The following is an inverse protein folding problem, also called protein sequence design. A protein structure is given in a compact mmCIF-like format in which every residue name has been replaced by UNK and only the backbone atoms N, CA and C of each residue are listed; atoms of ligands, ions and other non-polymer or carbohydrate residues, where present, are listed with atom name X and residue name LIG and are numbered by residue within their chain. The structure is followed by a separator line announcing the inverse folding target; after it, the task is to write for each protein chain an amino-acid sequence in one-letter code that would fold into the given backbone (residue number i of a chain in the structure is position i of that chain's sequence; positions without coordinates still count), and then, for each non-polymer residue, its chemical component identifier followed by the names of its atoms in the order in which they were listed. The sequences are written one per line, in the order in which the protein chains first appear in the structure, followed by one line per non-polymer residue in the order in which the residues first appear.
data_IF_707325228055
#
_entry.id   IF_707325228055
#
_cell.length_a   1.000
_cell.length_b   1.000
_cell.length_c   1.000
_cell.angle_alpha   90.00
_cell.angle_beta   90.00
_cell.angle_gamma   90.00
#
_symmetry.space_group_name_H-M   'P 1'
#
loop_
_entity.id
_entity.type
_entity.pdbx_description
1 polymer ?
#
# COMPACT_ATOMS: atom_id res chain seq x y z
N UNK A 1 8.66 -21.59 72.60
CA UNK A 1 7.19 -22.12 72.81
C UNK A 1 6.48 -20.73 72.48
N UNK A 2 5.91 -20.66 71.13
CA UNK A 2 4.43 -20.31 71.38
C UNK A 2 3.55 -19.62 71.84
N UNK A 3 3.48 -18.59 71.76
CA UNK A 3 1.97 -17.86 71.42
C UNK A 3 2.13 -16.39 70.75
N UNK A 4 3.19 -16.14 70.52
CA UNK A 4 2.91 -14.21 69.91
C UNK A 4 3.05 -14.39 68.48
N UNK A 5 3.76 -15.26 67.73
CA UNK A 5 4.43 -15.55 66.84
C UNK A 5 2.97 -15.72 65.60
N UNK A 6 1.55 -15.96 66.44
CA UNK A 6 0.50 -16.11 66.01
C UNK A 6 -0.84 -15.44 66.09
N UNK A 7 -0.10 -13.93 66.77
CA UNK A 7 -1.57 -13.16 66.59
C UNK A 7 -1.52 -11.87 65.73
N UNK A 8 0.07 -11.39 65.25
CA UNK A 8 -0.16 -10.65 64.07
C UNK A 8 0.62 -11.40 62.93
N UNK A 9 0.51 -12.54 62.68
CA UNK A 9 0.51 -13.19 61.57
C UNK A 9 -1.36 -13.30 61.01
N UNK A 10 -2.48 -12.96 61.84
CA UNK A 10 -3.99 -12.99 61.48
C UNK A 10 -4.36 -11.42 61.16
N UNK A 11 -3.86 -10.39 61.15
CA UNK A 11 -4.44 -9.74 60.87
C UNK A 11 -4.28 -8.57 59.52
N UNK A 12 -2.89 -8.85 59.05
CA UNK A 12 -2.30 -8.64 57.90
C UNK A 12 -3.02 -8.88 56.44
N UNK A 13 -3.62 -10.37 56.53
CA UNK A 13 -3.94 -11.39 55.90
C UNK A 13 -5.45 -10.63 55.73
N UNK A 14 -6.07 -9.99 56.43
CA UNK A 14 -7.78 -10.17 56.73
C UNK A 14 -7.91 -8.79 55.37
N UNK A 15 -7.11 -8.05 55.21
CA UNK A 15 -7.22 -7.08 54.48
C UNK A 15 -7.12 -6.90 53.04
N UNK A 16 -6.71 -8.19 52.70
CA UNK A 16 -6.32 -8.76 51.09
C UNK A 16 -7.54 -9.09 50.37
N UNK A 17 -8.71 -9.27 50.93
CA UNK A 17 -10.20 -9.67 50.48
C UNK A 17 -11.27 -8.94 50.05
N UNK A 18 -11.13 -7.33 49.72
CA UNK A 18 -12.22 -6.84 49.16
C UNK A 18 -12.23 -5.99 47.81
N UNK A 19 -10.58 -6.10 47.73
CA UNK A 19 -10.07 -5.14 46.44
C UNK A 19 -10.49 -6.53 45.43
N UNK A 20 -11.08 -7.55 45.39
CA UNK A 20 -10.52 -8.77 44.19
C UNK A 20 -12.15 -9.31 43.34
N UNK A 21 -13.17 -8.21 43.84
CA UNK A 21 -14.33 -8.57 43.43
C UNK A 21 -14.48 -7.66 41.65
N UNK A 22 -13.88 -6.76 41.69
CA UNK A 22 -13.72 -5.83 39.91
C UNK A 22 -12.92 -7.20 39.22
N UNK A 23 -12.15 -8.22 39.43
CA UNK A 23 -11.50 -9.09 38.54
C UNK A 23 -12.22 -9.86 37.96
N UNK A 24 -13.63 -10.06 37.94
CA UNK A 24 -14.56 -11.01 37.70
C UNK A 24 -15.43 -10.85 36.31
N UNK A 25 -15.46 -9.74 36.13
CA UNK A 25 -16.20 -9.14 34.87
C UNK A 25 -15.75 -9.64 33.58
N UNK A 26 -16.78 -11.24 33.31
CA UNK A 26 -16.10 -11.71 32.01
C UNK A 26 -16.03 -10.73 30.98
N UNK A 27 -15.06 -10.94 30.24
CA UNK A 27 -14.47 -10.20 29.11
C UNK A 27 -15.52 -10.42 28.02
N UNK A 28 -16.03 -9.28 26.81
CA UNK A 28 -17.00 -9.57 25.73
C UNK A 28 -16.56 -10.74 24.96
N UNK A 29 -17.19 -11.77 24.52
CA UNK A 29 -16.85 -12.62 23.38
C UNK A 29 -16.86 -11.89 22.20
N UNK A 30 -15.75 -11.46 21.42
CA UNK A 30 -15.08 -11.29 20.14
C UNK A 30 -15.81 -12.37 19.67
N UNK A 31 -16.64 -11.91 18.52
CA UNK A 31 -16.94 -12.53 17.12
C UNK A 31 -16.02 -13.52 16.59
N UNK A 32 -15.66 -14.98 16.32
CA UNK A 32 -14.86 -15.89 15.72
C UNK A 32 -14.42 -15.19 14.39
N UNK A 33 -13.41 -14.58 14.04
CA UNK A 33 -12.80 -13.98 13.10
C UNK A 33 -12.99 -15.92 11.66
N UNK A 34 -13.89 -14.65 10.42
CA UNK A 34 -13.86 -15.72 9.47
C UNK A 34 -12.68 -16.65 8.99
N UNK A 35 -12.64 -17.79 8.74
CA UNK A 35 -10.93 -18.34 8.52
C UNK A 35 -10.69 -17.27 6.99
N UNK A 36 -9.54 -16.63 7.55
CA UNK A 36 -9.36 -16.46 6.11
C UNK A 36 -8.29 -17.07 5.00
N UNK A 37 -8.78 -17.11 4.27
CA UNK A 37 -7.91 -18.39 3.50
C UNK A 37 -7.06 -17.42 2.35
N UNK A 38 -7.34 -16.40 2.22
CA UNK A 38 -6.52 -15.48 1.88
C UNK A 38 -5.64 -14.78 3.35
N UNK A 39 -3.95 -14.77 3.50
CA UNK A 39 -3.13 -14.45 3.91
C UNK A 39 -3.20 -12.72 3.96
N UNK A 40 -3.90 -12.21 3.64
CA UNK A 40 -3.70 -10.36 3.37
C UNK A 40 -4.23 -9.69 2.05
N UNK A 41 -3.78 -8.41 1.52
CA UNK A 41 -4.13 -7.97 0.42
C UNK A 41 -3.13 -8.58 0.14
N UNK A 42 -2.69 -9.41 -1.24
CA UNK A 42 -1.55 -10.12 -2.15
C UNK A 42 -0.68 -9.48 -2.83
N UNK A 43 -2.11 -8.21 -3.32
CA UNK A 43 -1.71 -6.99 -5.00
C UNK A 43 -1.71 -6.03 -4.73
N UNK A 44 -1.24 -5.28 -3.68
CA UNK A 44 -1.52 -3.90 -3.17
C UNK A 44 -0.63 -2.80 -4.19
N UNK A 45 0.34 -3.31 -5.09
CA UNK A 45 1.22 -2.87 -5.74
C UNK A 45 1.04 -2.63 -7.20
N UNK A 46 0.67 -1.73 -8.09
CA UNK A 46 0.75 -1.97 -9.67
C UNK A 46 2.10 -2.18 -10.26
N UNK A 47 2.18 -2.79 -10.79
CA UNK A 47 2.95 -3.61 -11.62
C UNK A 47 3.51 -2.86 -13.32
N UNK A 48 4.92 -2.65 -13.01
CA UNK A 48 4.84 -1.63 -14.05
C UNK A 48 6.42 -2.60 -14.83
N UNK A 49 6.04 -2.75 -16.40
CA UNK A 49 7.33 -3.22 -17.06
C UNK A 49 8.00 -2.30 -17.87
N UNK A 50 9.17 -2.27 -17.89
CA UNK A 50 10.10 -1.29 -18.64
C UNK A 50 11.33 -1.98 -19.18
N UNK A 51 11.65 -1.48 -20.68
CA UNK A 51 13.03 -1.97 -21.18
C UNK A 51 13.81 -1.67 -20.09
N UNK A 52 15.04 -2.99 -19.82
CA UNK A 52 16.16 -3.08 -19.07
C UNK A 52 16.79 -1.88 -18.92
N UNK A 53 17.24 -1.37 -20.06
CA UNK A 53 17.66 0.40 -20.00
C UNK A 53 17.07 1.13 -19.28
N UNK A 54 15.89 1.39 -19.65
CA UNK A 54 15.03 2.66 -19.02
C UNK A 54 14.90 2.18 -17.59
N UNK A 55 15.20 0.88 -17.14
CA UNK A 55 14.53 0.55 -15.44
C UNK A 55 15.19 1.67 -14.75
N UNK A 56 16.26 2.41 -14.35
CA UNK A 56 16.79 2.65 -13.41
C UNK A 56 16.31 4.35 -13.73
N UNK A 57 16.32 5.17 -14.96
CA UNK A 57 15.86 6.33 -15.47
C UNK A 57 13.85 6.45 -14.78
N UNK A 58 13.59 5.39 -14.95
CA UNK A 58 12.13 5.19 -14.79
C UNK A 58 12.17 5.06 -13.30
N UNK A 59 12.54 4.65 -12.57
CA UNK A 59 12.38 4.25 -10.90
C UNK A 59 12.87 5.81 -10.57
N UNK A 60 14.44 6.11 -10.48
CA UNK A 60 14.66 8.09 -10.71
C UNK A 60 13.45 8.54 -10.81
N UNK A 61 12.77 8.93 -12.09
CA UNK A 61 11.74 9.73 -12.22
C UNK A 61 10.61 9.70 -11.40
N UNK A 62 10.35 8.31 -11.31
CA UNK A 62 8.63 8.28 -10.30
C UNK A 62 9.48 8.86 -9.05
N UNK A 63 10.17 8.64 -8.44
CA UNK A 63 10.70 9.17 -7.17
C UNK A 63 10.58 10.58 -7.14
N UNK A 64 11.54 11.07 -8.02
CA UNK A 64 11.24 12.67 -8.46
C UNK A 64 9.91 13.02 -8.25
N UNK A 65 9.11 12.71 -8.68
CA UNK A 65 7.31 13.04 -9.34
C UNK A 65 6.63 13.12 -7.83
N UNK A 66 6.94 11.78 -7.23
CA UNK A 66 6.15 11.14 -6.10
C UNK A 66 6.87 11.34 -4.89
N UNK A 67 7.95 11.28 -5.00
CA UNK A 67 8.62 11.31 -3.51
C UNK A 67 8.76 9.82 -3.40
N UNK A 68 9.41 9.56 -2.07
CA UNK A 68 9.65 8.36 -1.52
C UNK A 68 10.96 7.76 -1.86
N UNK A 69 10.84 6.20 -1.79
CA UNK A 69 12.33 5.43 -1.76
C UNK A 69 12.49 4.34 -2.62
N UNK A 70 13.29 3.53 -2.89
CA UNK A 70 13.74 2.65 -3.69
C UNK A 70 14.08 1.27 -3.30
N UNK A 71 13.60 -0.28 -3.24
CA UNK A 71 14.03 -1.23 -2.51
C UNK A 71 15.29 -1.49 -2.88
N UNK A 72 15.95 -2.86 -2.19
CA UNK A 72 17.11 -2.46 -3.46
C UNK A 72 16.34 -3.79 -4.53
N UNK A 73 17.47 -3.38 -5.64
CA UNK A 73 17.41 -4.34 -7.25
C UNK A 73 17.27 -5.69 -6.99
N UNK A 74 16.61 -6.31 -7.38
CA UNK A 74 16.95 -7.83 -7.17
C UNK A 74 16.83 -8.17 -8.73
N UNK A 75 18.01 -9.05 -9.17
CA UNK A 75 17.93 -10.02 -10.31
C UNK A 75 17.96 -11.49 -10.25
N UNK A 76 16.78 -11.88 -10.98
CA UNK A 76 16.30 -13.53 -10.48
C UNK A 76 16.15 -14.11 -12.06
N UNK A 77 16.55 -15.42 -12.05
CA UNK A 77 16.25 -16.69 -13.04
C UNK A 77 14.19 -16.69 -12.68
N UNK A 78 13.47 -16.52 -13.30
CA UNK A 78 12.27 -16.57 -13.26
C UNK A 78 11.80 -17.49 -14.39
N UNK A 79 12.56 -17.35 -15.58
CA UNK A 79 12.17 -18.47 -16.63
C UNK A 79 12.67 -19.43 -16.76
N UNK A 80 11.92 -20.70 -17.48
CA UNK A 80 13.01 -22.20 -17.92
C UNK A 80 14.10 -21.70 -18.54
N UNK A 81 14.28 -20.36 -20.00
CA UNK A 81 14.80 -19.59 -20.90
C UNK A 81 16.24 -19.41 -19.81
N UNK A 82 17.21 -19.27 -20.37
CA UNK A 82 18.24 -18.42 -20.20
C UNK A 82 18.07 -16.79 -20.07
N UNK A 83 16.96 -16.55 -19.12
CA UNK A 83 16.90 -14.73 -19.06
C UNK A 83 16.80 -14.31 -17.24
N UNK A 84 17.06 -12.94 -17.72
CA UNK A 84 16.94 -12.43 -15.92
C UNK A 84 16.66 -11.59 -15.87
N UNK A 85 14.97 -11.53 -14.83
CA UNK A 85 14.13 -10.78 -14.49
C UNK A 85 14.84 -9.23 -13.43
N UNK A 86 15.07 -7.76 -13.85
CA UNK A 86 15.14 -7.07 -12.66
C UNK A 86 13.82 -6.90 -12.00
N UNK A 87 13.88 -6.71 -10.83
CA UNK A 87 12.68 -6.58 -9.80
C UNK A 87 13.11 -5.12 -8.61
N UNK A 88 12.53 -4.11 -8.91
CA UNK A 88 12.19 -3.50 -7.58
C UNK A 88 11.27 -3.38 -7.12
N UNK A 89 10.62 -2.57 -6.37
CA UNK A 89 10.05 -1.68 -5.35
C UNK A 89 10.41 -0.19 -5.32
N UNK A 90 9.09 0.69 -5.88
CA UNK A 90 9.24 1.67 -5.54
C UNK A 90 7.87 2.44 -4.59
N UNK A 91 8.39 2.94 -3.13
CA UNK A 91 7.83 3.49 -2.66
C UNK A 91 7.44 4.54 -2.43
N UNK A 92 6.41 4.73 -2.90
CA UNK A 92 6.05 6.74 -2.95
C UNK A 92 3.98 6.65 -1.56
N UNK A 93 4.44 8.34 -1.62
CA UNK A 93 2.77 8.60 -0.55
C UNK A 93 2.17 8.58 -1.96
N UNK A 94 2.04 8.46 -3.59
CA UNK A 94 1.24 8.05 -4.43
C UNK A 94 0.28 6.63 -4.56
N UNK A 95 1.13 5.63 -3.64
CA UNK A 95 1.00 4.24 -3.93
C UNK A 95 1.85 3.57 -4.09
N UNK A 96 2.38 2.37 -4.08
CA UNK A 96 3.61 1.46 -4.12
C UNK A 96 3.36 0.77 -5.43
N UNK A 97 4.50 0.71 -6.34
CA UNK A 97 4.76 0.05 -7.61
C UNK A 97 5.75 -0.81 -7.62
N UNK A 98 5.82 -1.81 -8.37
CA UNK A 98 6.86 -3.08 -8.97
C UNK A 98 6.86 -2.51 -10.13
N UNK A 99 8.33 -2.43 -9.88
CA UNK A 99 8.67 -2.68 -11.43
C UNK A 99 9.85 -3.79 -11.89
N UNK A 100 9.15 -4.20 -12.94
CA UNK A 100 9.96 -5.06 -13.84
C UNK A 100 10.83 -4.97 -15.24
N UNK A 101 11.73 -5.47 -15.46
CA UNK A 101 12.64 -5.80 -16.60
C UNK A 101 12.82 -7.50 -16.82
N UNK A 102 12.90 -7.57 -18.34
CA UNK A 102 13.35 -8.78 -18.79
C UNK A 102 14.86 -8.80 -19.30
N UNK A 103 16.02 -9.51 -19.21
CA UNK A 103 17.21 -9.27 -19.86
C UNK A 103 17.21 -10.48 -20.41
N UNK A 104 17.52 -10.74 -21.81
CA UNK A 104 17.87 -11.98 -22.45
C UNK A 104 16.73 -11.95 -23.23
N UNK A 105 16.69 -13.15 -23.76
CA UNK A 105 15.59 -13.83 -25.22
C UNK A 105 14.05 -13.93 -24.20
N UNK A 106 13.42 -13.08 -24.83
CA UNK A 106 11.63 -12.65 -24.12
C UNK A 106 10.93 -13.18 -25.56
N UNK A 107 10.28 -14.12 -25.68
CA UNK A 107 9.50 -15.04 -26.65
C UNK A 107 8.53 -14.13 -27.21
N UNK A 108 7.84 -12.73 -26.52
CA UNK A 108 6.55 -12.27 -27.24
C UNK A 108 7.46 -10.48 -26.74
N UNK A 109 6.75 -9.59 -27.33
CA UNK A 109 7.15 -8.01 -27.03
C UNK A 109 6.25 -7.94 -26.02
N UNK A 110 6.33 -7.09 -24.64
CA UNK A 110 5.57 -6.38 -23.60
C UNK A 110 4.64 -4.99 -24.65
N UNK A 111 3.29 -5.63 -24.41
CA UNK A 111 2.48 -4.50 -24.94
C UNK A 111 2.75 -3.30 -24.25
N UNK A 112 2.32 -2.04 -24.76
CA UNK A 112 2.11 -0.33 -24.12
C UNK A 112 1.11 -0.99 -23.82
N UNK A 113 1.18 -0.47 -21.73
CA UNK A 113 0.61 -0.22 -21.07
C UNK A 113 0.24 1.41 -20.67
N UNK A 114 -0.79 1.85 -20.06
CA UNK A 114 -0.96 3.47 -19.61
C UNK A 114 -1.92 2.83 -17.98
N UNK A 115 -0.98 3.48 -17.20
CA UNK A 115 -1.20 3.37 -15.82
C UNK A 115 -1.92 4.82 -15.52
N UNK A 116 -2.99 4.95 -14.21
CA UNK A 116 -3.01 6.74 -13.95
C UNK A 116 -3.62 6.78 -12.38
N UNK A 117 -3.29 8.17 -12.06
CA UNK A 117 -3.68 8.58 -10.79
C UNK A 117 -4.96 9.21 -10.63
N UNK A 118 -6.07 9.04 -9.92
CA UNK A 118 -6.95 10.22 -9.65
C UNK A 118 -6.73 11.32 -9.14
N UNK A 119 -6.75 12.44 -9.72
CA UNK A 119 -6.21 13.54 -9.19
C UNK A 119 -7.40 14.28 -9.12
N UNK A 120 -7.45 15.29 -7.82
CA UNK A 120 -8.67 15.82 -7.21
C UNK A 120 -8.89 17.51 -7.98
N UNK A 121 -7.55 17.70 -8.70
CA UNK A 121 -7.11 18.54 -9.62
C UNK A 121 -6.40 18.87 -11.11
N UNK A 122 -6.66 18.10 -12.46
CA UNK A 122 -6.31 17.79 -13.57
C UNK A 122 -5.16 18.88 -14.12
N UNK A 123 -5.51 19.78 -14.06
CA UNK A 123 -4.73 21.38 -14.58
C UNK A 123 -3.72 21.23 -13.66
N UNK A 124 -4.04 21.48 -12.12
CA UNK A 124 -2.53 21.50 -11.56
C UNK A 124 -1.57 20.54 -11.55
N UNK A 125 -2.09 18.88 -11.37
CA UNK A 125 -1.39 18.04 -11.66
C UNK A 125 -0.61 17.99 -12.80
N UNK A 126 -1.58 18.44 -13.94
CA UNK A 126 -0.54 18.38 -15.68
C UNK A 126 0.36 19.56 -15.39
N UNK A 127 0.64 20.93 -14.40
CA UNK A 127 1.08 21.44 -14.01
C UNK A 127 2.57 21.00 -13.54
N UNK A 128 2.40 20.71 -12.96
CA UNK A 128 3.59 19.86 -11.78
C UNK A 128 4.09 18.80 -12.65
N UNK A 129 3.28 18.12 -13.20
CA UNK A 129 4.43 16.86 -14.15
C UNK A 129 5.16 17.66 -15.64
N UNK A 130 4.52 18.34 -15.60
CA UNK A 130 5.13 18.95 -16.89
C UNK A 130 6.43 19.68 -16.45
N UNK A 131 6.51 20.39 -15.19
CA UNK A 131 7.56 21.18 -14.41
C UNK A 131 8.89 20.20 -13.84
N UNK A 132 8.43 18.56 -13.66
CA UNK A 132 9.35 17.84 -13.23
C UNK A 132 9.39 16.95 -14.87
N UNK A 133 9.40 17.37 -16.08
CA UNK A 133 10.00 17.23 -16.85
C UNK A 133 8.82 16.04 -17.91
N UNK A 134 7.95 15.89 -17.28
CA UNK A 134 6.55 14.22 -18.03
C UNK A 134 6.41 15.71 -19.32
N UNK A 135 6.15 13.95 -20.47
CA UNK A 135 5.75 14.37 -21.32
C UNK A 135 4.09 14.55 -21.44
N UNK A 136 3.53 15.07 -21.86
CA UNK A 136 2.30 15.45 -22.29
C UNK A 136 1.79 14.38 -23.22
N UNK A 137 1.18 13.46 -23.59
CA UNK A 137 1.04 12.58 -24.67
C UNK A 137 -0.60 12.62 -24.94
N UNK A 138 -1.44 13.53 -23.98
CA UNK A 138 -3.18 13.55 -24.23
C UNK A 138 -3.52 15.10 -23.57
N UNK A 139 -3.72 15.80 -24.30
CA UNK A 139 -3.77 17.65 -23.41
C UNK A 139 -4.95 17.84 -23.10
N UNK A 140 -6.16 16.92 -24.06
CA UNK A 140 -7.30 17.36 -24.06
C UNK A 140 -7.88 16.36 -22.67
N UNK A 141 -8.44 16.75 -21.87
CA UNK A 141 -8.66 16.08 -20.45
C UNK A 141 -10.33 15.33 -21.06
N UNK A 142 -10.55 14.34 -20.90
CA UNK A 142 -12.57 14.27 -20.85
C UNK A 142 -12.89 14.72 -19.96
N UNK A 143 -13.94 15.94 -20.16
CA UNK A 143 -14.76 16.73 -19.35
C UNK A 143 -15.76 15.73 -19.79
N UNK A 144 -16.21 15.20 -19.05
CA UNK A 144 -17.50 15.19 -18.62
C UNK A 144 -18.48 16.08 -18.81
N UNK A 145 -19.26 16.44 -19.95
CA UNK A 145 -19.86 17.69 -20.07
C UNK A 145 -21.27 17.39 -18.74
N UNK A 146 -21.51 18.22 -17.58
CA UNK A 146 -22.31 18.01 -16.85
C UNK A 146 -23.71 17.97 -17.56
N UNK A 147 -24.36 17.19 -17.64
CA UNK A 147 -25.54 16.34 -17.90
C UNK A 147 -26.44 17.54 -17.45
N UNK A 148 -27.09 18.86 -18.41
CA UNK A 148 -27.10 19.99 -17.99
C UNK A 148 -29.38 19.20 -17.73
N UNK A 149 -29.31 19.46 -16.55
CA UNK A 149 -30.42 18.98 -15.95
C UNK A 149 -31.62 19.37 -16.61
N UNK A 150 -32.35 19.25 -17.51
CA UNK A 150 -33.33 20.07 -18.32
C UNK A 150 -34.86 20.06 -17.74
N UNK A 151 -34.91 20.29 -16.57
CA UNK A 151 -35.92 20.78 -15.67
C UNK A 151 -36.45 22.55 -16.09
N UNK A 152 -36.63 22.58 -16.57
CA UNK A 152 -37.14 24.59 -16.75
C UNK A 152 -37.52 24.35 -18.14
N UNK A 153 -38.61 24.38 -18.77
CA UNK A 153 -39.42 25.14 -19.78
C UNK A 153 -40.76 24.79 -19.28
N UNK A 154 -41.03 25.61 -19.08
CA UNK A 154 -42.47 25.78 -18.70
C UNK A 154 -43.68 26.05 -19.86
N UNK A 155 -44.54 25.42 -19.95
CA UNK A 155 -45.81 25.89 -20.46
C UNK A 155 -47.25 25.29 -19.75
#
# INVERSE_FOLDING_TARGET
MKTIRSALLALTIASGLVASSLLFAKPPVMPAATPTVAVGPQYDTTHVYVAPEDFDRFTDSFVATFGGSKSKQGLFPVTPTPSQTMSQLVFSPAGTISVFSVKGAHPVALRRGTHGYLVIDMDTAMKVAREHGAEVIVDTPIRLAAMRSSRGRAA
#
